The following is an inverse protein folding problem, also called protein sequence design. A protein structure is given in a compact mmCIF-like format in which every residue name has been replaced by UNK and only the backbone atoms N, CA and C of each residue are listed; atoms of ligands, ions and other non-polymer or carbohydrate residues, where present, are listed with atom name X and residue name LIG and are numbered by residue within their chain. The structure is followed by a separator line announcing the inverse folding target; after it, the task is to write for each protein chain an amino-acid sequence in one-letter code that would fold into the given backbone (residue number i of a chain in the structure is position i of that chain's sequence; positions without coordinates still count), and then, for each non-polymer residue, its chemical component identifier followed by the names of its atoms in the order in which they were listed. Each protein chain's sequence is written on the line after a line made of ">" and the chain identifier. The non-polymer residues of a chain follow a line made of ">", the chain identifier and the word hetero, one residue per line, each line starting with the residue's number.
data_IF_549966360064
#
_entry.id   IF_549966360064
#
_cell.length_a   1.000
_cell.length_b   1.000
_cell.length_c   1.000
_cell.angle_alpha   90.00
_cell.angle_beta   90.00
_cell.angle_gamma   90.00
#
_symmetry.space_group_name_H-M   'P 1'
#
loop_
_entity.id
_entity.type
_entity.pdbx_description
1 polymer ?
#
# COMPACT_ATOMS: atom_id res chain seq x y z
N UNK A 1 -14.01 46.67 25.32
CA UNK A 1 -13.79 45.07 26.27
C UNK A 1 -14.88 44.71 26.14
N UNK A 2 -14.98 43.51 24.65
CA UNK A 2 -16.16 42.86 23.99
C UNK A 2 -15.67 41.55 25.00
N UNK A 3 -16.80 40.79 25.68
CA UNK A 3 -17.00 39.82 26.60
C UNK A 3 -17.40 38.66 25.37
N UNK A 4 -17.60 38.64 24.41
CA UNK A 4 -18.54 38.19 23.43
C UNK A 4 -17.52 37.21 22.54
N UNK A 5 -16.23 37.27 22.56
CA UNK A 5 -15.30 36.33 21.62
C UNK A 5 -14.51 35.73 22.38
N UNK A 6 -14.95 35.09 23.98
CA UNK A 6 -14.19 34.10 24.60
C UNK A 6 -15.15 33.08 24.92
N UNK A 7 -17.00 32.88 24.01
CA UNK A 7 -17.64 31.98 24.16
C UNK A 7 -17.57 30.87 23.35
N UNK A 8 -17.45 31.76 22.03
CA UNK A 8 -17.45 30.97 20.68
C UNK A 8 -15.99 30.15 20.79
N UNK A 9 -14.62 30.83 20.70
CA UNK A 9 -13.20 30.14 21.11
C UNK A 9 -13.70 28.78 21.65
N UNK A 10 -14.10 28.82 23.04
CA UNK A 10 -14.27 28.12 24.04
C UNK A 10 -14.79 26.80 24.09
N UNK A 11 -16.27 27.12 22.92
CA UNK A 11 -16.69 25.75 22.38
C UNK A 11 -15.57 25.18 21.10
N UNK A 12 -15.59 25.99 20.79
CA UNK A 12 -14.42 25.17 19.02
C UNK A 12 -13.38 24.42 19.94
N UNK A 13 -12.27 24.86 21.10
CA UNK A 13 -11.61 24.27 22.03
C UNK A 13 -12.61 23.10 22.24
N UNK A 14 -13.46 23.28 22.74
CA UNK A 14 -14.18 21.38 23.12
C UNK A 14 -14.55 20.70 22.07
N UNK A 15 -14.72 21.18 21.05
CA UNK A 15 -14.79 20.41 20.09
C UNK A 15 -13.68 19.79 19.05
N UNK A 16 -13.02 20.25 18.89
CA UNK A 16 -11.61 20.02 18.86
C UNK A 16 -10.87 19.04 19.60
N UNK A 17 -10.92 18.87 21.37
CA UNK A 17 -10.73 18.08 22.09
C UNK A 17 -11.34 16.89 22.17
N UNK A 18 -12.93 17.01 21.52
CA UNK A 18 -13.43 15.93 21.52
C UNK A 18 -13.14 14.99 20.38
N UNK A 19 -13.00 15.92 19.38
CA UNK A 19 -12.28 14.97 18.32
C UNK A 19 -10.69 14.50 18.21
N UNK A 20 -10.39 14.99 18.62
CA UNK A 20 -8.69 14.75 19.50
C UNK A 20 -8.69 13.07 20.11
N UNK A 21 -9.63 13.29 21.35
CA UNK A 21 -9.83 12.13 21.74
C UNK A 21 -10.33 11.38 21.17
N UNK A 22 -11.29 11.33 20.08
CA UNK A 22 -11.85 9.86 19.36
C UNK A 22 -10.50 9.50 18.53
N UNK A 23 -10.32 10.54 17.60
CA UNK A 23 -9.14 9.86 16.75
C UNK A 23 -7.24 9.00 17.99
N UNK A 24 -7.62 9.91 18.94
CA UNK A 24 -6.54 9.01 19.54
C UNK A 24 -7.26 7.73 20.33
N UNK A 25 -8.25 7.72 20.61
CA UNK A 25 -8.86 6.56 20.96
C UNK A 25 -8.68 4.76 19.70
N UNK A 26 -9.46 5.53 18.33
CA UNK A 26 -9.33 5.33 17.19
C UNK A 26 -7.77 4.64 16.82
N UNK A 27 -6.90 5.05 17.06
CA UNK A 27 -5.30 5.23 16.59
C UNK A 27 -4.90 3.73 17.56
N UNK A 28 -5.58 3.91 18.75
CA UNK A 28 -5.28 3.49 20.21
C UNK A 28 -5.60 1.79 19.67
N UNK A 29 -6.83 1.90 19.32
CA UNK A 29 -7.69 0.53 19.10
C UNK A 29 -7.27 -0.55 17.84
N UNK A 30 -6.85 0.39 16.73
CA UNK A 30 -6.20 0.21 15.90
C UNK A 30 -5.13 -0.18 15.81
N UNK A 31 -3.88 -0.22 16.22
CA UNK A 31 -2.58 -0.59 16.69
C UNK A 31 -2.31 -1.86 17.58
N UNK A 32 -3.67 -1.65 18.52
CA UNK A 32 -3.92 -3.14 19.33
C UNK A 32 -4.39 -3.98 18.26
N UNK A 33 -5.44 -4.31 17.12
CA UNK A 33 -5.82 -4.89 17.10
C UNK A 33 -4.79 -5.29 15.70
N UNK A 34 -4.26 -4.42 15.12
CA UNK A 34 -3.18 -4.75 14.20
C UNK A 34 -1.97 -5.60 14.40
N UNK A 35 -1.51 -5.60 15.89
CA UNK A 35 -0.31 -6.00 17.05
C UNK A 35 -1.29 -7.65 17.29
N UNK A 36 -2.57 -8.04 17.14
CA UNK A 36 -3.03 -9.22 17.09
C UNK A 36 -3.00 -10.21 16.08
N UNK A 37 -3.06 -9.52 14.92
CA UNK A 37 -3.25 -10.24 13.43
C UNK A 37 -2.26 -9.46 12.68
N UNK A 38 -2.06 -10.76 11.53
CA UNK A 38 -0.82 -10.41 10.65
C UNK A 38 -1.39 -9.84 9.74
N UNK A 39 -0.93 -8.15 9.48
CA UNK A 39 -1.41 -7.32 9.48
C UNK A 39 -0.21 -6.88 8.11
N UNK A 40 -0.46 -6.30 6.89
CA UNK A 40 0.23 -5.96 5.77
C UNK A 40 0.80 -4.62 5.96
N UNK A 41 2.15 -4.55 5.41
CA UNK A 41 3.22 -3.93 5.36
C UNK A 41 2.73 -2.04 5.22
N UNK A 42 1.54 -2.36 4.18
CA UNK A 42 1.28 -1.12 3.22
C UNK A 42 0.32 -0.46 4.33
N UNK A 43 -1.02 -1.33 5.09
CA UNK A 43 -1.71 -0.88 6.07
C UNK A 43 -1.15 -0.26 7.38
N UNK A 44 0.21 -0.88 7.84
CA UNK A 44 1.40 -0.04 8.69
C UNK A 44 1.73 1.44 8.11
N UNK A 45 2.17 1.37 7.34
CA UNK A 45 3.08 2.99 6.56
C UNK A 45 1.60 3.81 7.08
N UNK A 46 0.66 3.38 5.75
CA UNK A 46 -0.69 4.47 5.99
C UNK A 46 -0.98 4.64 7.49
N UNK A 47 -0.78 4.03 8.08
CA UNK A 47 -1.43 4.48 9.44
C UNK A 47 -0.13 5.22 10.11
N UNK A 48 1.05 5.20 9.74
CA UNK A 48 1.90 5.68 10.35
C UNK A 48 2.00 7.27 9.61
N UNK A 49 1.80 7.52 8.29
CA UNK A 49 1.27 8.37 7.87
C UNK A 49 -0.03 9.85 8.45
N UNK A 50 -1.06 8.88 8.56
CA UNK A 50 -1.72 9.60 9.27
C UNK A 50 -1.53 10.12 11.12
N UNK A 51 -0.99 9.17 11.37
CA UNK A 51 -0.70 9.62 12.88
C UNK A 51 0.24 10.59 13.12
N UNK A 52 1.38 10.76 12.07
CA UNK A 52 2.06 11.85 11.75
C UNK A 52 1.68 13.19 11.44
N UNK A 53 0.66 12.89 10.61
CA UNK A 53 -0.43 14.22 10.34
C UNK A 53 -1.25 14.81 11.35
N UNK A 54 -1.80 13.54 12.41
CA UNK A 54 -2.49 14.28 13.35
C UNK A 54 -1.76 14.88 14.63
N UNK A 55 -0.28 14.42 14.43
CA UNK A 55 0.75 15.05 15.36
C UNK A 55 1.05 16.15 15.09
N UNK A 56 0.97 16.91 13.71
CA UNK A 56 1.15 18.24 13.49
C UNK A 56 0.31 19.01 13.37
N UNK A 57 -1.39 18.04 13.58
CA UNK A 57 -2.54 18.86 13.96
C UNK A 57 -2.57 19.53 15.67
N UNK A 58 -2.21 18.61 15.90
CA UNK A 58 -2.34 18.72 17.62
C UNK A 58 -1.29 19.78 18.20
N UNK A 59 -0.05 19.38 17.58
CA UNK A 59 0.67 20.91 17.77
C UNK A 59 0.54 22.31 18.08
N UNK A 60 -0.84 22.53 16.67
CA UNK A 60 -1.27 23.50 16.93
C UNK A 60 -2.87 24.32 17.77
N UNK A 61 -3.05 23.08 17.97
CA UNK A 61 -4.34 23.26 19.01
C UNK A 61 -4.07 23.50 20.41
N UNK A 62 -3.05 22.76 20.99
CA UNK A 62 -2.49 22.64 22.25
C UNK A 62 -2.13 23.72 22.77
N UNK A 63 -2.45 24.69 23.89
CA UNK A 63 -1.89 26.05 24.24
C UNK A 63 -0.71 25.89 25.37
N UNK A 64 -1.22 24.52 26.32
CA UNK A 64 -0.32 23.92 27.31
C UNK A 64 0.86 23.24 27.18
N UNK A 65 2.18 24.01 27.59
CA UNK A 65 3.34 23.15 27.01
C UNK A 65 3.23 21.75 27.47
N UNK A 66 2.58 21.49 29.05
CA UNK A 66 3.02 20.29 29.68
C UNK A 66 2.13 19.19 29.31
N UNK A 67 0.81 19.47 28.79
CA UNK A 67 -0.11 18.82 28.39
C UNK A 67 0.73 18.29 26.79
N UNK A 68 0.99 19.28 26.09
CA UNK A 68 1.21 18.91 24.88
C UNK A 68 2.59 18.52 24.71
N UNK A 69 3.54 18.22 25.83
CA UNK A 69 5.13 17.44 25.90
C UNK A 69 4.22 15.97 26.58
N UNK A 70 3.23 16.21 27.21
CA UNK A 70 3.26 14.54 27.56
C UNK A 70 2.39 14.07 26.49
N UNK A 71 1.48 14.46 25.78
CA UNK A 71 0.62 13.98 24.40
C UNK A 71 2.12 13.72 22.79
N UNK A 72 2.91 14.51 23.30
CA UNK A 72 4.21 14.22 21.99
C UNK A 72 4.79 12.67 22.44
N UNK A 73 4.76 12.99 23.82
CA UNK A 73 5.87 11.35 24.12
C UNK A 73 4.86 10.12 24.11
N UNK A 74 3.43 10.32 24.12
CA UNK A 74 2.08 9.85 23.73
C UNK A 74 2.48 9.30 22.35
N UNK A 75 2.13 10.32 21.51
CA UNK A 75 1.92 10.05 20.14
C UNK A 75 3.45 9.51 19.49
N UNK A 76 4.46 9.44 20.19
CA UNK A 76 6.04 9.31 19.61
C UNK A 76 6.43 7.45 19.77
N UNK A 77 5.28 7.40 21.14
CA UNK A 77 5.59 6.23 21.30
C UNK A 77 4.42 4.86 20.39
N UNK A 78 3.36 5.72 20.07
CA UNK A 78 2.45 4.82 19.27
C UNK A 78 3.45 4.63 17.74
N UNK A 79 3.93 5.94 17.47
CA UNK A 79 4.71 5.98 16.22
C UNK A 79 6.08 4.97 15.92
N UNK A 80 6.37 4.44 17.40
CA UNK A 80 7.63 3.52 17.32
C UNK A 80 7.07 2.51 17.43
N UNK A 81 5.95 2.37 18.00
CA UNK A 81 5.45 1.02 18.25
C UNK A 81 5.07 0.65 16.22
N UNK A 82 4.19 1.30 15.85
CA UNK A 82 3.78 1.03 14.12
C UNK A 82 5.39 0.58 13.58
N UNK A 83 6.30 1.73 13.75
CA UNK A 83 7.72 1.41 13.37
C UNK A 83 7.75 -0.21 13.45
N UNK A 84 8.06 -0.75 14.55
CA UNK A 84 8.45 -1.97 14.83
C UNK A 84 7.24 -2.83 14.32
N UNK A 85 6.21 -2.26 14.53
CA UNK A 85 5.11 -3.51 13.72
C UNK A 85 5.25 -3.92 12.17
N UNK A 86 5.45 -2.39 11.75
CA UNK A 86 6.33 -2.45 10.17
C UNK A 86 7.24 -3.66 9.88
N UNK A 87 8.37 -3.21 10.66
CA UNK A 87 9.27 -3.98 10.30
C UNK A 87 9.60 -5.37 10.66
N UNK A 88 8.29 -6.12 11.51
CA UNK A 88 8.40 -7.15 11.43
C UNK A 88 7.05 -7.67 10.64
N UNK A 89 6.48 -7.00 10.01
CA UNK A 89 5.47 -7.12 8.96
C UNK A 89 6.29 -7.61 7.49
N UNK A 90 7.24 -6.55 7.62
CA UNK A 90 8.37 -6.83 6.60
C UNK A 90 9.30 -7.96 6.60
N UNK A 91 9.78 -8.39 7.94
CA UNK A 91 10.38 -9.27 8.19
C UNK A 91 9.79 -10.63 8.10
N UNK A 92 8.72 -10.77 8.65
CA UNK A 92 7.67 -11.85 8.53
C UNK A 92 7.68 -12.11 7.13
N UNK A 93 7.62 -11.01 5.91
CA UNK A 93 7.63 -11.32 4.41
C UNK A 93 8.75 -12.32 3.85
N UNK A 94 9.47 -11.55 4.65
CA UNK A 94 11.14 -12.25 3.93
C UNK A 94 10.98 -13.35 4.67
N UNK A 95 10.30 -14.10 5.75
CA UNK A 95 11.06 -15.31 6.21
C UNK A 95 9.58 -16.52 5.33
N UNK A 96 9.92 -15.78 4.03
CA UNK A 96 9.08 -16.75 3.44
C UNK A 96 7.72 -16.59 3.16
N UNK A 97 7.26 -15.00 3.07
CA UNK A 97 6.25 -15.14 1.86
C UNK A 97 6.01 -15.87 0.87
N UNK A 98 4.54 -16.24 0.66
CA UNK A 98 5.01 -17.54 -0.31
C UNK A 98 4.83 -16.16 -2.10
N UNK A 99 6.26 -17.17 -2.77
CA UNK A 99 6.61 -16.14 -3.46
C UNK A 99 5.40 -15.77 -4.79
N UNK A 100 5.41 -14.36 -4.84
CA UNK A 100 4.11 -13.88 -5.42
C UNK A 100 3.93 -14.63 -6.97
N UNK A 101 4.63 -15.36 -7.34
CA UNK A 101 4.69 -16.54 -8.28
C UNK A 101 5.12 -17.68 -7.79
N UNK A 102 4.14 -18.85 -7.81
CA UNK A 102 4.93 -20.42 -7.28
C UNK A 102 4.73 -21.24 -8.67
N UNK A 103 5.63 -21.94 -8.89
CA UNK A 103 5.23 -22.94 -9.77
C UNK A 103 4.69 -24.33 -8.74
N UNK A 104 3.14 -24.09 -8.82
CA UNK A 104 3.13 -25.63 -8.28
C UNK A 104 3.47 -27.49 -9.56
N UNK A 105 4.03 -27.97 -8.63
CA UNK A 105 3.57 -29.51 -9.93
C UNK A 105 2.95 -30.53 -9.15
N UNK A 106 1.44 -30.57 -10.03
CA UNK A 106 0.25 -31.29 -10.10
C UNK A 106 0.21 -32.56 -9.55
N UNK A 107 2.13 -33.00 -9.72
CA UNK A 107 2.01 -34.92 -9.65
C UNK A 107 1.67 -35.66 -11.07
N UNK A 108 1.00 -34.78 -12.09
CA UNK A 108 0.53 -35.24 -13.52
C UNK A 108 1.53 -34.62 -14.52
N UNK A 109 2.04 -36.13 -15.65
CA UNK A 109 2.96 -35.74 -17.04
C UNK A 109 1.99 -34.42 -16.96
N UNK A 110 2.78 -32.99 -16.83
CA UNK A 110 2.55 -31.56 -17.69
C UNK A 110 3.34 -30.69 -17.39
N UNK A 111 2.90 -29.68 -18.07
CA UNK A 111 3.68 -28.38 -17.53
C UNK A 111 3.32 -27.92 -16.13
N UNK A 112 4.19 -27.30 -15.09
CA UNK A 112 3.78 -26.78 -13.89
C UNK A 112 3.12 -25.81 -14.64
N UNK A 113 1.72 -25.47 -13.37
CA UNK A 113 0.73 -24.56 -12.87
C UNK A 113 1.47 -23.27 -12.35
N UNK A 114 1.04 -22.04 -13.13
CA UNK A 114 1.47 -20.60 -12.48
C UNK A 114 0.49 -20.76 -11.39
N UNK A 115 0.72 -20.28 -10.10
CA UNK A 115 0.14 -19.93 -9.27
C UNK A 115 0.28 -18.55 -9.14
N UNK A 116 -0.25 -17.38 -8.59
CA UNK A 116 0.13 -15.96 -8.27
C UNK A 116 -1.03 -15.35 -7.37
N UNK A 117 -0.21 -14.91 -6.45
CA UNK A 117 -0.77 -14.71 -5.20
C UNK A 117 -2.10 -13.93 -5.00
N UNK A 118 -3.45 -14.27 -4.33
CA UNK A 118 -4.49 -13.39 -5.23
C UNK A 118 -4.63 -12.04 -4.43
N UNK A 119 -3.85 -11.65 -3.51
CA UNK A 119 -4.27 -10.81 -2.87
C UNK A 119 -3.38 -9.09 -3.45
N UNK A 120 -2.49 -9.67 -3.69
CA UNK A 120 -1.24 -9.28 -4.97
C UNK A 120 -2.15 -8.90 -6.36
N UNK A 121 -2.38 -10.12 -7.02
CA UNK A 121 -3.64 -9.91 -8.30
C UNK A 121 -4.61 -9.04 -8.13
N UNK A 122 -5.49 -8.88 -7.18
CA UNK A 122 -6.36 -8.11 -6.78
C UNK A 122 -6.09 -6.51 -6.63
N UNK A 123 -4.91 -6.54 -6.04
CA UNK A 123 -3.96 -4.52 -5.93
C UNK A 123 -3.53 -4.28 -7.05
N UNK A 124 -2.75 -5.35 -7.85
CA UNK A 124 -2.19 -4.88 -8.95
C UNK A 124 -2.98 -4.43 -10.36
N UNK A 125 -4.18 -5.32 -9.91
CA UNK A 125 -5.33 -5.08 -11.44
C UNK A 125 -6.03 -3.80 -10.92
N UNK A 126 -6.12 -3.39 -9.92
CA UNK A 126 -6.70 -1.93 -9.74
C UNK A 126 -5.46 -1.00 -10.06
N UNK A 127 -4.37 -1.16 -10.42
CA UNK A 127 -3.75 -0.19 -10.73
C UNK A 127 -2.83 -0.40 -11.87
N UNK A 128 -3.17 -1.61 -12.60
CA UNK A 128 -1.99 -1.84 -13.80
C UNK A 128 -2.91 -2.52 -14.57
N UNK A 129 -2.51 -2.41 -16.03
CA UNK A 129 -2.85 -3.52 -17.10
C UNK A 129 -2.42 -4.87 -16.74
N UNK A 130 -2.95 -6.21 -17.56
CA UNK A 130 -2.75 -7.06 -17.76
C UNK A 130 -1.01 -6.95 -18.20
N UNK A 131 -0.75 -6.24 -19.38
CA UNK A 131 0.67 -6.42 -19.96
C UNK A 131 1.76 -5.53 -18.93
N UNK A 132 0.93 -4.85 -17.88
CA UNK A 132 1.89 -4.01 -16.85
C UNK A 132 2.29 -5.10 -15.91
N UNK A 133 1.38 -6.12 -15.64
CA UNK A 133 1.47 -7.07 -14.10
C UNK A 133 2.62 -8.76 -14.97
N UNK A 134 2.02 -8.64 -16.25
CA UNK A 134 2.99 -9.71 -16.99
C UNK A 134 4.15 -8.61 -17.29
N UNK A 135 4.77 -8.31 -17.11
CA UNK A 135 5.79 -7.58 -17.41
C UNK A 135 6.68 -7.71 -15.86
N UNK A 136 6.06 -7.13 -15.06
CA UNK A 136 6.20 -6.95 -13.18
C UNK A 136 6.78 -8.43 -13.00
N UNK A 137 5.68 -9.57 -13.23
CA UNK A 137 6.23 -10.84 -12.90
C UNK A 137 6.74 -11.81 -13.72
N UNK A 138 7.18 -11.08 -14.88
CA UNK A 138 8.04 -12.06 -15.88
C UNK A 138 7.28 -13.04 -16.47
N UNK A 139 5.79 -12.97 -16.39
CA UNK A 139 5.12 -14.23 -17.03
C UNK A 139 4.25 -13.55 -18.17
N UNK A 140 3.69 -14.47 -18.95
CA UNK A 140 2.92 -14.17 -20.07
C UNK A 140 1.60 -13.62 -19.84
N UNK A 141 1.51 -12.80 -20.51
CA UNK A 141 -0.13 -12.15 -20.62
C UNK A 141 -1.04 -13.21 -20.11
N UNK A 142 -1.34 -14.06 -21.53
CA UNK A 142 -2.27 -15.21 -21.23
C UNK A 142 -2.69 -16.15 -19.81
N UNK A 143 -1.64 -16.08 -18.97
CA UNK A 143 -1.55 -16.96 -17.71
C UNK A 143 -2.00 -15.65 -17.03
N UNK A 144 -1.47 -14.51 -16.99
CA UNK A 144 -1.94 -13.17 -15.45
C UNK A 144 -3.59 -13.30 -16.40
N UNK A 145 -4.06 -12.82 -17.45
CA UNK A 145 -5.52 -13.19 -17.58
C UNK A 145 -6.30 -14.43 -17.50
N UNK A 146 -5.74 -15.31 -17.73
CA UNK A 146 -6.72 -17.08 -16.88
C UNK A 146 -6.23 -17.21 -15.09
N UNK A 147 -5.60 -16.45 -14.25
CA UNK A 147 -5.12 -16.12 -13.37
C UNK A 147 -6.73 -15.24 -12.40
N UNK A 148 -6.68 -14.39 -13.73
CA UNK A 148 -7.34 -13.14 -13.22
C UNK A 148 -9.26 -13.85 -13.61
N UNK A 149 -9.39 -14.38 -14.55
CA UNK A 149 -10.50 -15.64 -14.30
C UNK A 149 -10.98 -16.18 -13.76
N UNK A 150 -10.05 -17.09 -13.44
CA UNK A 150 -10.00 -18.16 -12.17
C UNK A 150 -10.04 -17.53 -10.64
N UNK A 151 -9.33 -16.77 -10.82
CA UNK A 151 -9.76 -16.25 -9.46
C UNK A 151 -11.60 -15.22 -9.12
N UNK A 152 -11.67 -15.21 -10.52
CA UNK A 152 -12.97 -14.32 -10.25
C UNK A 152 -12.87 -12.96 -10.13
N UNK A 153 -11.46 -12.46 -10.65
CA UNK A 153 -11.64 -11.16 -10.48
C UNK A 153 -11.99 -10.42 -11.10
N UNK A 154 -11.89 -10.81 -12.39
CA UNK A 154 -11.97 -10.67 -13.97
C UNK A 154 -13.52 -11.57 -14.59
N UNK A 155 -14.28 -11.08 -15.04
CA UNK A 155 -14.94 -11.74 -16.35
C UNK A 155 -14.63 -11.80 -17.70
N UNK A 156 -15.04 -13.47 -17.72
CA UNK A 156 -14.28 -13.37 -19.64
C UNK A 156 -14.74 -12.64 -20.78
N UNK A 157 -13.58 -11.78 -21.54
CA UNK A 157 -14.10 -10.95 -22.40
C UNK A 157 -13.95 -9.63 -21.61
N UNK A 158 -13.80 -8.98 -20.72
CA UNK A 158 -13.84 -8.02 -19.99
C UNK A 158 -12.60 -7.35 -20.10
N UNK A 159 -11.86 -6.25 -20.59
CA UNK A 159 -11.35 -5.42 -20.48
C UNK A 159 -11.71 -4.21 -19.34
N UNK A 160 -10.69 -4.16 -18.13
CA UNK A 160 -11.20 -3.16 -17.44
C UNK A 160 -10.44 -1.92 -17.62
N UNK A 161 -10.00 -1.54 -19.13
CA UNK A 161 -8.90 -0.36 -19.31
C UNK A 161 -10.44 0.17 -20.61
N UNK A 162 -11.38 0.51 -20.29
CA UNK A 162 -12.57 0.99 -21.01
C UNK A 162 -11.83 2.08 -22.32
N UNK A 163 -10.94 2.06 -23.47
CA UNK A 163 -10.45 3.30 -23.71
C UNK A 163 -9.35 2.92 -24.73
N UNK A 164 -8.28 1.47 -24.73
CA UNK A 164 -7.78 1.58 -26.14
C UNK A 164 -8.73 0.78 -26.49
N UNK A 165 -9.36 1.39 -28.02
CA UNK A 165 -9.78 1.04 -29.07
C UNK A 165 -8.88 0.28 -29.72
N UNK A 166 -9.42 -1.38 -29.70
CA UNK A 166 -8.89 -2.03 -30.36
C UNK A 166 -8.95 -1.62 -31.99
N UNK A 167 -8.01 -0.30 -32.64
CA UNK A 167 -7.76 -0.53 -34.60
C UNK A 167 -7.43 -1.87 -34.36
N UNK A 168 -8.69 -3.24 -34.81
CA UNK A 168 -8.22 -4.08 -36.12
C UNK A 168 -8.31 -3.42 -37.30
N UNK A 169 -7.45 -3.32 -37.83
CA UNK A 169 -6.61 -3.46 -39.09
C UNK A 169 -5.35 -3.11 -38.73
N UNK A 170 -4.20 -3.77 -38.95
CA UNK A 170 -3.13 -4.18 -39.73
C UNK A 170 -2.64 -5.22 -38.94
N UNK A 171 -2.37 -6.41 -40.13
CA UNK A 171 -0.56 -7.05 -39.99
C UNK A 171 0.09 -6.40 -40.12
N UNK A 172 0.95 -6.49 -38.72
CA UNK A 172 2.20 -5.16 -38.57
C UNK A 172 2.63 -5.68 -37.47
N UNK A 173 4.20 -6.22 -36.97
CA UNK A 173 4.39 -7.25 -35.90
C UNK A 173 4.75 -6.20 -35.12
N UNK A 174 4.99 -4.31 -35.18
CA UNK A 174 6.00 -3.36 -34.29
C UNK A 174 4.91 -2.42 -34.33
N UNK A 175 4.23 -2.15 -33.23
CA UNK A 175 3.46 -0.28 -33.51
C UNK A 175 2.56 -0.92 -31.80
N UNK A 176 3.27 -1.71 -30.96
CA UNK A 176 2.29 -1.35 -30.25
C UNK A 176 3.52 -0.85 -28.59
N UNK A 177 4.75 0.06 -28.70
CA UNK A 177 5.63 0.31 -28.22
C UNK A 177 5.40 1.99 -27.66
N UNK A 178 4.33 2.40 -28.31
CA UNK A 178 4.03 4.28 -27.79
C UNK A 178 2.75 4.48 -27.02
N UNK A 179 3.12 4.53 -25.69
CA UNK A 179 2.26 5.45 -24.84
C UNK A 179 2.42 3.68 -23.63
N UNK A 180 3.54 3.59 -22.90
CA UNK A 180 2.94 3.85 -21.53
C UNK A 180 3.43 5.49 -21.13
N UNK A 181 2.64 6.08 -19.99
CA UNK A 181 3.27 7.99 -20.08
C UNK A 181 4.75 7.20 -19.22
N UNK A 182 5.60 7.93 -19.46
CA UNK A 182 7.37 8.36 -18.61
C UNK A 182 6.99 8.31 -17.24
N UNK A 183 6.38 7.23 -16.58
CA UNK A 183 6.97 7.23 -15.08
C UNK A 183 8.22 7.51 -14.90
N UNK A 184 8.62 9.05 -14.16
CA UNK A 184 10.08 9.04 -14.21
C UNK A 184 10.74 7.94 -12.87
N UNK A 185 11.31 7.49 -14.04
CA UNK A 185 12.34 6.46 -12.56
C UNK A 185 12.54 7.04 -11.19
N UNK A 186 12.54 6.71 -10.44
CA UNK A 186 13.16 7.66 -9.43
C UNK A 186 14.68 7.44 -9.26
N UNK A 187 15.63 8.53 -9.30
CA UNK A 187 16.26 8.60 -9.17
C UNK A 187 17.50 8.34 -8.01
N UNK A 188 16.94 7.38 -7.34
CA UNK A 188 17.90 6.72 -6.68
C UNK A 188 17.61 5.24 -6.39
N UNK A 189 18.09 4.28 -7.12
CA UNK A 189 18.48 3.20 -6.93
C UNK A 189 20.22 3.11 -6.74
N UNK A 190 20.93 2.71 -5.59
CA UNK A 190 21.96 2.58 -5.33
C UNK A 190 22.69 1.49 -6.25
N UNK A 191 23.93 2.48 -6.67
CA UNK A 191 24.60 1.56 -8.23
C UNK A 191 25.36 0.36 -7.09
N UNK A 192 25.22 -0.02 -6.15
CA UNK A 192 26.22 -0.57 -5.11
C UNK A 192 25.76 -2.06 -5.27
N UNK A 193 24.77 -3.29 -6.00
CA UNK A 193 24.72 -4.38 -6.03
C UNK A 193 25.52 -5.24 -6.82
N UNK A 194 25.91 -4.36 -8.27
CA UNK A 194 26.73 -5.51 -9.23
C UNK A 194 28.23 -5.34 -9.26
N UNK A 195 29.15 -5.66 -7.62
CA UNK A 195 29.69 -6.19 -8.10
C UNK A 195 30.98 -6.93 -7.10
N UNK A 196 30.59 -8.15 -6.75
CA UNK A 196 31.27 -9.05 -6.39
C UNK A 196 30.97 -11.16 -6.73
N UNK A 197 31.54 -11.60 -7.53
CA UNK A 197 31.75 -12.52 -8.06
C UNK A 197 32.23 -13.11 -9.08
N UNK A 198 33.42 -12.92 -8.97
CA UNK A 198 34.66 -13.02 -10.37
C UNK A 198 35.79 -13.61 -9.10
N UNK A 199 36.16 -14.62 -9.02
CA UNK A 199 37.31 -15.51 -8.61
C UNK A 199 38.41 -15.39 -7.43
#
# INVERSE_FOLDING_TARGET
>A
MNPATSADEEGDRQVLLSAFRFYYHQFHEVIQQVSRVETDSFRLEKLGEELEEFSRLVERVFEDPNELEQLRVNLQMMLIDLRTLHDQAVASTQHGAPPVVQHIHTGRRGRPRTLINLDFLRWAWSHRTTSGISRFLGIGRTTVRQALIDSGIAAPGHDPFPGRQSSSDSDGDEADEILDPDIPIPAGLPSDITEEATV
#
